data_IF_189477060061
#
_entry.id   IF_189477060061
#
_cell.length_a   1.000
_cell.length_b   1.000
_cell.length_c   1.000
_cell.angle_alpha   90.00
_cell.angle_beta   90.00
_cell.angle_gamma   90.00
#
_symmetry.space_group_name_H-M   'P 1'
#
loop_
_entity.id
_entity.type
_entity.pdbx_description
1 polymer ?
#
# COMPACT_ATOMS: atom_id res chain seq x y z
N UNK A 1 6.88 -18.88 -52.68
CA UNK A 1 7.63 -19.23 -51.96
C UNK A 1 7.23 -18.77 -50.13
N UNK A 2 6.18 -20.10 -49.50
CA UNK A 2 5.84 -20.33 -48.56
C UNK A 2 6.97 -21.38 -48.50
N UNK A 3 7.98 -21.25 -47.34
CA UNK A 3 8.26 -21.27 -46.00
C UNK A 3 7.55 -22.03 -45.20
N UNK A 4 8.00 -23.21 -44.80
CA UNK A 4 8.23 -23.65 -43.34
C UNK A 4 7.09 -24.04 -42.33
N UNK A 5 7.52 -25.21 -42.03
CA UNK A 5 8.40 -26.39 -41.63
C UNK A 5 7.56 -27.25 -40.65
N UNK A 6 8.13 -28.25 -40.57
CA UNK A 6 7.67 -29.94 -40.16
C UNK A 6 8.13 -30.04 -38.32
N UNK A 7 7.54 -29.50 -37.50
CA UNK A 7 7.17 -29.22 -36.26
C UNK A 7 6.51 -28.94 -35.82
N UNK A 8 6.31 -29.41 -34.38
CA UNK A 8 4.74 -29.16 -33.56
C UNK A 8 4.01 -29.97 -33.28
N UNK A 9 3.70 -31.12 -33.83
CA UNK A 9 2.65 -32.18 -33.27
C UNK A 9 3.03 -33.30 -32.37
N UNK A 10 4.73 -33.34 -32.08
CA UNK A 10 4.91 -34.07 -30.77
C UNK A 10 4.92 -33.21 -29.97
N UNK A 11 5.42 -32.39 -29.40
CA UNK A 11 5.27 -31.92 -28.01
C UNK A 11 3.78 -31.44 -27.61
N UNK A 12 2.76 -31.14 -28.36
CA UNK A 12 1.53 -30.66 -28.07
C UNK A 12 0.77 -32.00 -27.29
N UNK A 13 1.16 -33.40 -27.95
CA UNK A 13 0.86 -34.61 -27.14
C UNK A 13 1.12 -34.81 -25.69
N UNK A 14 2.95 -34.46 -25.94
CA UNK A 14 3.39 -34.92 -24.53
C UNK A 14 3.27 -33.97 -23.46
N UNK A 15 2.88 -32.48 -23.74
CA UNK A 15 2.21 -31.63 -23.03
C UNK A 15 0.55 -31.77 -22.37
N UNK A 16 0.10 -32.90 -22.63
CA UNK A 16 -1.16 -33.68 -22.28
C UNK A 16 -1.11 -34.32 -21.71
N UNK A 17 -0.32 -35.15 -22.16
CA UNK A 17 0.01 -36.47 -21.22
C UNK A 17 0.81 -36.19 -19.81
N UNK A 18 1.22 -35.32 -19.84
CA UNK A 18 2.25 -34.72 -18.32
C UNK A 18 0.90 -33.66 -17.54
N UNK A 19 0.16 -32.88 -18.56
CA UNK A 19 -0.77 -32.62 -17.68
C UNK A 19 -1.73 -33.23 -16.95
N UNK A 20 -2.43 -34.45 -17.74
CA UNK A 20 -3.12 -35.55 -17.01
C UNK A 20 -2.84 -36.05 -15.50
N UNK A 21 -1.12 -36.85 -16.34
CA UNK A 21 -0.48 -37.30 -14.62
C UNK A 21 -0.32 -36.37 -13.33
N UNK A 22 -0.27 -34.76 -13.97
CA UNK A 22 -0.11 -33.75 -12.79
C UNK A 22 -1.69 -34.14 -11.87
N UNK A 23 -2.74 -33.94 -12.66
CA UNK A 23 -4.26 -34.53 -12.56
C UNK A 23 -4.03 -35.42 -11.51
N UNK A 24 -3.86 -36.29 -12.00
CA UNK A 24 -3.95 -37.73 -11.65
C UNK A 24 -2.99 -37.68 -10.01
N UNK A 25 -1.76 -37.27 -10.04
CA UNK A 25 -0.67 -37.53 -9.18
C UNK A 25 -1.29 -36.20 -7.65
N UNK A 26 -2.12 -35.19 -8.29
CA UNK A 26 -2.40 -34.43 -7.10
C UNK A 26 -3.92 -34.99 -6.66
N UNK A 27 -4.48 -35.51 -7.61
CA UNK A 27 -6.01 -36.36 -6.79
C UNK A 27 -5.50 -37.33 -5.56
N UNK A 28 -4.11 -37.95 -6.14
CA UNK A 28 -3.82 -39.00 -5.42
C UNK A 28 -2.96 -38.88 -4.26
N UNK A 29 -2.17 -37.29 -4.25
CA UNK A 29 -1.88 -36.83 -2.89
C UNK A 29 -2.96 -36.33 -2.21
N UNK A 30 -4.12 -36.10 -2.37
CA UNK A 30 -5.30 -36.12 -1.91
C UNK A 30 -5.95 -36.99 -1.07
N UNK A 31 -6.19 -38.03 -2.14
CA UNK A 31 -6.48 -39.35 -1.02
C UNK A 31 -5.96 -39.72 0.34
N UNK A 32 -4.68 -39.52 -0.07
CA UNK A 32 -3.58 -39.18 0.76
C UNK A 32 -3.57 -38.74 2.55
N UNK A 33 -4.77 -37.48 2.29
CA UNK A 33 -4.77 -36.43 3.39
C UNK A 33 -6.45 -37.11 3.24
N UNK A 34 -7.01 -38.04 4.37
CA UNK A 34 -8.73 -38.44 4.62
C UNK A 34 -8.94 -36.94 5.37
N UNK A 35 -8.89 -35.55 4.86
CA UNK A 35 -10.04 -35.02 4.97
C UNK A 35 -11.69 -35.27 4.71
N UNK A 36 -12.46 -35.51 5.86
CA UNK A 36 -13.50 -36.38 5.68
C UNK A 36 -14.88 -34.84 4.79
N UNK A 37 -15.69 -35.83 4.10
CA UNK A 37 -16.33 -34.69 3.27
C UNK A 37 -17.19 -34.32 3.83
N UNK A 38 -17.66 -34.23 5.59
CA UNK A 38 -18.08 -33.46 6.34
C UNK A 38 -17.22 -32.36 6.80
N UNK A 39 -16.66 -32.25 6.85
CA UNK A 39 -15.35 -31.14 7.47
C UNK A 39 -15.12 -30.30 6.33
N UNK A 40 -15.33 -30.83 4.91
CA UNK A 40 -15.19 -29.86 3.63
C UNK A 40 -16.55 -29.23 4.13
N UNK A 41 -17.64 -29.97 3.82
CA UNK A 41 -19.10 -28.95 3.72
C UNK A 41 -19.45 -28.50 4.67
N UNK A 42 -18.51 -28.93 6.09
CA UNK A 42 -18.67 -28.11 7.44
C UNK A 42 -17.86 -26.22 7.35
N UNK A 43 -17.12 -26.62 6.71
CA UNK A 43 -15.94 -25.61 6.54
C UNK A 43 -16.54 -24.68 5.10
N UNK A 44 -17.08 -25.28 4.21
CA UNK A 44 -18.17 -24.48 3.13
C UNK A 44 -19.08 -23.80 3.95
N UNK A 45 -20.18 -24.54 4.26
CA UNK A 45 -21.51 -23.60 5.34
C UNK A 45 -20.77 -22.39 5.72
N UNK A 46 -19.71 -23.15 6.60
CA UNK A 46 -19.26 -22.00 7.34
C UNK A 46 -18.64 -20.51 6.91
N UNK A 47 -17.78 -20.41 5.35
CA UNK A 47 -17.57 -19.48 4.39
C UNK A 47 -18.62 -18.96 3.67
N UNK A 48 -19.76 -19.65 3.72
CA UNK A 48 -20.93 -19.35 3.05
C UNK A 48 -21.65 -18.27 4.20
N UNK A 49 -21.60 -18.71 5.26
CA UNK A 49 -22.53 -17.82 6.14
C UNK A 49 -21.60 -16.35 6.29
N UNK A 50 -20.45 -16.71 6.63
CA UNK A 50 -19.45 -15.77 6.91
C UNK A 50 -19.27 -14.63 5.21
N UNK A 51 -19.75 -15.40 4.01
CA UNK A 51 -19.91 -14.34 3.04
C UNK A 51 -21.53 -13.61 2.57
N UNK A 52 -22.21 -14.16 3.85
CA UNK A 52 -23.53 -13.77 4.19
C UNK A 52 -23.48 -12.41 4.89
N UNK A 53 -23.29 -12.72 6.36
CA UNK A 53 -22.51 -11.29 7.22
C UNK A 53 -21.65 -10.60 6.73
N UNK A 54 -20.67 -11.06 5.93
CA UNK A 54 -19.76 -9.80 5.25
C UNK A 54 -20.91 -8.62 4.10
N UNK A 55 -21.61 -10.06 3.35
CA UNK A 55 -22.56 -9.20 2.63
C UNK A 55 -23.72 -8.05 3.05
N UNK A 56 -24.27 -8.71 4.27
CA UNK A 56 -25.25 -7.17 5.34
C UNK A 56 -24.39 -6.54 5.76
N UNK A 57 -23.54 -6.66 6.15
CA UNK A 57 -22.05 -5.58 6.53
C UNK A 57 -21.90 -4.86 5.41
N UNK A 58 -21.68 -5.24 4.41
CA UNK A 58 -21.63 -4.65 3.10
C UNK A 58 -22.73 -3.64 2.66
N UNK A 59 -23.72 -4.14 2.52
CA UNK A 59 -25.22 -3.75 2.47
C UNK A 59 -25.41 -2.49 3.19
N UNK A 60 -25.54 -2.35 4.60
CA UNK A 60 -25.29 -1.49 5.86
C UNK A 60 -24.37 -0.54 5.26
N UNK A 61 -22.93 -0.96 5.29
CA UNK A 61 -21.90 0.02 4.70
C UNK A 61 -22.62 1.06 3.78
N UNK A 62 -23.23 0.51 2.78
CA UNK A 62 -23.79 1.00 1.43
C UNK A 62 -25.02 1.65 1.91
N UNK A 63 -25.57 1.54 2.75
CA UNK A 63 -26.92 1.88 3.33
C UNK A 63 -26.28 3.24 4.05
N UNK A 64 -25.57 2.88 4.66
CA UNK A 64 -24.70 4.52 5.13
C UNK A 64 -24.19 5.39 4.19
N UNK A 65 -23.63 4.42 2.78
CA UNK A 65 -23.12 5.52 2.33
C UNK A 65 -24.18 5.42 1.31
N UNK A 66 -25.47 6.26 1.27
CA UNK A 66 -25.83 7.03 -0.19
C UNK A 66 -25.49 7.68 -1.44
N UNK A 67 -25.56 7.56 -2.07
CA UNK A 67 -25.15 7.55 -3.53
C UNK A 67 -24.16 8.63 -4.09
N UNK A 68 -22.39 7.99 -3.75
CA UNK A 68 -22.12 9.40 -4.95
C UNK A 68 -20.97 8.22 -5.47
N UNK A 69 -21.05 7.80 -6.61
CA UNK A 69 -20.09 8.35 -7.60
C UNK A 69 -21.00 7.51 -8.73
N UNK A 70 -20.96 8.33 -9.78
CA UNK A 70 -20.45 9.43 -10.66
C UNK A 70 -20.85 10.10 -11.70
N UNK A 71 -20.79 11.24 -11.44
CA UNK A 71 -20.80 12.19 -12.78
C UNK A 71 -20.29 13.35 -12.43
N UNK A 72 -19.57 14.10 -14.02
CA UNK A 72 -18.78 14.67 -14.34
C UNK A 72 -19.46 16.20 -13.79
N UNK A 73 -19.48 17.37 -12.91
CA UNK A 73 -20.15 18.89 -12.56
C UNK A 73 -19.76 19.18 -11.25
N UNK A 74 -19.19 20.73 -11.39
CA UNK A 74 -18.56 21.63 -10.48
C UNK A 74 -19.25 22.02 -8.51
N UNK A 75 -18.62 22.42 -8.10
CA UNK A 75 -18.66 22.64 -7.49
C UNK A 75 -19.27 21.95 -5.56
N UNK A 76 -18.75 21.51 -5.02
CA UNK A 76 -18.64 21.81 -3.45
C UNK A 76 -17.01 21.89 -3.26
N UNK A 77 -16.40 22.46 -2.54
CA UNK A 77 -15.00 22.55 -1.85
C UNK A 77 -15.06 21.14 -1.20
N UNK A 78 -14.49 20.19 -1.04
CA UNK A 78 -13.87 19.76 -0.42
C UNK A 78 -12.59 20.58 -0.20
N UNK A 79 -12.08 20.69 1.03
CA UNK A 79 -10.90 21.98 1.51
C UNK A 79 -9.82 20.64 1.06
N UNK A 80 -9.19 21.72 0.07
CA UNK A 80 -7.91 20.30 -0.86
C UNK A 80 -7.02 19.53 0.16
N UNK A 81 -6.79 19.00 -0.34
CA UNK A 81 -6.01 17.89 0.90
C UNK A 81 -4.96 18.67 1.64
N UNK A 82 -4.24 18.68 2.64
CA UNK A 82 -3.66 19.87 3.07
C UNK A 82 -2.15 19.81 2.21
N UNK A 83 -1.76 18.33 1.44
CA UNK A 83 -0.18 18.10 0.72
C UNK A 83 -0.97 17.22 -0.44
N UNK A 84 -0.68 17.66 -1.93
CA UNK A 84 -0.38 16.94 -2.70
C UNK A 84 1.05 16.06 -2.84
N UNK A 85 1.02 14.90 -3.50
CA UNK A 85 1.73 14.73 -3.78
C UNK A 85 2.22 14.24 -5.40
N UNK A 86 3.42 14.73 -5.78
CA UNK A 86 3.71 14.27 -7.41
C UNK A 86 5.24 12.88 -7.44
N UNK A 87 4.61 12.13 -7.88
CA UNK A 87 5.24 10.82 -7.47
C UNK A 87 6.80 10.77 -8.81
N UNK A 88 6.13 11.38 -10.02
CA UNK A 88 7.21 11.92 -11.57
C UNK A 88 7.89 12.81 -11.08
N UNK A 89 7.34 13.59 -10.31
CA UNK A 89 8.23 14.82 -10.14
C UNK A 89 8.76 15.17 -8.58
N UNK A 90 8.63 14.22 -7.64
CA UNK A 90 8.91 14.46 -6.21
C UNK A 90 8.79 15.74 -5.81
N UNK A 91 7.38 16.00 -6.03
CA UNK A 91 7.07 17.54 -5.41
C UNK A 91 6.00 17.69 -4.62
N UNK A 92 6.10 18.03 -3.53
CA UNK A 92 5.27 18.32 -2.62
C UNK A 92 4.43 19.66 -2.47
N UNK A 93 2.91 19.64 -3.14
CA UNK A 93 2.28 20.94 -3.10
C UNK A 93 1.25 20.80 -1.87
N UNK A 94 1.38 22.32 -2.39
CA UNK A 94 -0.05 22.88 -0.86
C UNK A 94 -0.49 23.77 -2.27
N UNK A 95 -2.05 24.08 -1.68
CA UNK A 95 -3.05 24.73 -2.31
C UNK A 95 -2.40 26.06 -3.05
N UNK A 96 -0.93 26.81 -1.96
CA UNK A 96 -0.50 28.29 -2.75
C UNK A 96 0.57 27.65 -3.42
N UNK A 97 1.64 26.77 -2.67
CA UNK A 97 2.68 26.87 -3.87
C UNK A 97 3.14 24.64 -3.72
N UNK A 98 4.83 24.97 -3.96
CA UNK A 98 5.12 23.79 -4.52
C UNK A 98 6.48 23.85 -3.98
N UNK A 99 7.18 22.48 -3.43
CA UNK A 99 8.25 22.36 -2.94
C UNK A 99 8.93 21.24 -3.65
N UNK A 100 9.76 20.51 -4.08
CA UNK A 100 10.64 19.78 -4.51
C UNK A 100 11.62 19.06 -3.30
N UNK A 101 10.67 17.36 -3.28
CA UNK A 101 11.46 16.77 -2.37
C UNK A 101 13.06 16.21 -3.55
N UNK A 102 13.98 15.45 -2.83
CA UNK A 102 14.95 14.62 -2.93
C UNK A 102 14.31 12.90 -3.04
N UNK A 103 14.64 12.19 -3.66
CA UNK A 103 13.79 11.09 -3.43
C UNK A 103 14.11 10.24 -2.30
N UNK A 104 14.79 10.27 -1.40
CA UNK A 104 14.57 9.94 0.19
C UNK A 104 13.82 10.67 0.52
N UNK A 105 13.68 11.69 0.82
CA UNK A 105 12.70 12.72 1.60
C UNK A 105 11.39 12.30 0.75
N UNK A 106 11.01 12.30 -0.30
CA UNK A 106 10.00 11.55 -0.99
C UNK A 106 9.78 10.48 -0.31
N UNK A 107 10.47 9.27 -0.35
CA UNK A 107 10.23 7.93 -0.17
C UNK A 107 9.63 8.28 1.19
N UNK A 108 10.06 8.94 2.56
CA UNK A 108 10.32 8.72 3.86
C UNK A 108 8.47 9.71 4.32
N UNK A 109 8.60 10.79 3.16
CA UNK A 109 6.84 11.21 3.54
C UNK A 109 6.10 10.46 3.08
N UNK A 110 6.10 9.72 2.14
CA UNK A 110 5.27 8.60 1.64
C UNK A 110 5.22 7.85 2.56
N UNK A 111 5.92 7.26 2.68
CA UNK A 111 5.67 5.90 3.76
C UNK A 111 5.20 6.22 5.14
N UNK A 112 5.54 7.06 5.86
CA UNK A 112 5.01 7.89 6.91
C UNK A 112 3.62 8.19 6.60
N UNK A 113 3.21 9.08 5.56
CA UNK A 113 2.23 9.33 5.15
C UNK A 113 1.13 8.39 4.66
N UNK A 114 1.72 7.72 4.48
CA UNK A 114 0.51 6.11 3.87
C UNK A 114 0.38 5.26 5.25
N UNK A 115 0.73 5.21 6.63
CA UNK A 115 0.63 5.27 7.95
C UNK A 115 0.73 6.37 8.62
N UNK A 116 -0.40 7.53 8.76
CA UNK A 116 -0.41 8.34 9.75
C UNK A 116 -0.88 7.60 11.40
N UNK A 117 -0.22 8.60 11.92
CA UNK A 117 0.31 8.18 13.69
C UNK A 117 0.95 6.49 13.41
N UNK A 118 1.52 6.41 12.95
CA UNK A 118 2.70 4.69 13.22
C UNK A 118 3.98 6.04 13.26
N UNK A 119 4.65 5.02 14.85
CA UNK A 119 6.06 5.69 15.03
C UNK A 119 7.33 4.41 14.09
N UNK A 120 7.88 5.27 13.73
CA UNK A 120 9.02 4.20 12.54
C UNK A 120 10.38 4.59 13.16
N UNK A 121 11.24 3.73 13.52
CA UNK A 121 12.15 3.65 14.22
C UNK A 121 13.07 4.41 12.87
N UNK A 122 14.52 4.52 13.46
CA UNK A 122 15.68 4.70 12.47
C UNK A 122 15.97 3.85 11.48
N UNK A 123 16.09 2.61 12.58
CA UNK A 123 16.45 1.09 11.83
C UNK A 123 15.21 0.98 10.45
N UNK A 124 14.64 1.07 10.72
CA UNK A 124 12.97 0.52 9.79
C UNK A 124 13.08 1.60 8.62
N UNK A 125 13.16 3.22 8.98
CA UNK A 125 13.46 3.90 8.27
C UNK A 125 15.09 3.47 7.25
N UNK A 126 16.15 3.35 7.83
CA UNK A 126 17.26 2.95 6.87
C UNK A 126 17.00 1.72 6.16
N UNK A 127 16.36 0.62 6.85
CA UNK A 127 16.03 -0.61 6.03
C UNK A 127 15.01 -0.09 4.91
N UNK A 128 14.01 0.74 5.18
CA UNK A 128 13.02 1.09 3.62
C UNK A 128 14.12 1.96 2.58
N UNK A 129 15.14 2.25 3.36
CA UNK A 129 15.66 2.78 1.84
C UNK A 129 16.69 2.12 1.61
N UNK A 130 17.30 1.38 1.90
CA UNK A 130 18.35 0.18 1.59
C UNK A 130 18.17 -0.44 0.16
N UNK A 131 17.64 -0.32 -0.53
CA UNK A 131 16.46 -0.60 -2.28
C UNK A 131 16.91 0.51 -2.99
N UNK A 132 17.80 1.63 -2.65
CA UNK A 132 17.94 3.00 -3.66
C UNK A 132 19.70 3.40 -2.82
N UNK A 133 19.88 3.20 -2.00
CA UNK A 133 21.03 3.83 -0.90
C UNK A 133 21.40 2.63 0.22
N UNK A 134 22.62 2.19 -0.38
CA UNK A 134 23.23 1.21 0.85
C UNK A 134 24.71 2.10 2.09
N UNK A 135 24.78 2.70 1.92
CA UNK A 135 25.53 3.60 2.92
C UNK A 135 24.70 4.66 3.63
N UNK A 136 23.12 4.51 4.50
CA UNK A 136 22.65 5.42 4.94
C UNK A 136 23.01 4.63 6.59
N UNK A 137 23.32 5.32 7.47
CA UNK A 137 23.41 6.03 8.65
C UNK A 137 22.34 6.34 9.06
N UNK A 138 21.90 6.30 10.85
CA UNK A 138 20.95 7.05 11.84
C UNK A 138 21.18 8.17 11.49
N UNK A 139 22.49 8.99 11.70
CA UNK A 139 22.66 10.36 11.21
C UNK A 139 22.12 11.12 9.92
N UNK A 140 21.87 10.43 9.16
CA UNK A 140 21.74 10.39 7.86
C UNK A 140 20.20 10.35 7.91
N UNK A 141 19.47 10.04 8.43
CA UNK A 141 18.11 10.01 8.68
C UNK A 141 17.64 11.40 8.82
N UNK A 142 18.57 11.20 10.39
CA UNK A 142 17.74 12.62 11.08
C UNK A 142 18.09 13.74 10.29
N UNK A 143 19.16 14.15 9.77
CA UNK A 143 19.30 14.93 8.33
C UNK A 143 18.20 15.46 7.33
N UNK A 144 17.91 14.14 6.69
CA UNK A 144 16.92 14.05 5.54
C UNK A 144 15.21 14.37 6.83
N UNK A 145 15.22 14.10 7.55
CA UNK A 145 13.89 14.32 8.45
C UNK A 145 13.96 15.80 8.74
N UNK A 146 14.90 16.46 9.25
CA UNK A 146 15.33 17.94 9.03
C UNK A 146 14.64 18.52 8.16
N UNK A 147 15.77 18.19 7.10
CA UNK A 147 15.06 19.15 5.47
C UNK A 147 13.88 19.03 5.53
N UNK A 148 13.44 17.62 5.50
CA UNK A 148 11.72 17.45 5.18
C UNK A 148 11.11 18.11 5.67
N UNK A 149 11.31 18.48 7.36
CA UNK A 149 10.57 19.50 8.21
C UNK A 149 10.45 20.75 7.97
N UNK A 150 11.72 20.97 7.42
CA UNK A 150 12.06 22.61 6.92
C UNK A 150 11.16 22.61 5.57
N UNK A 151 11.44 22.02 4.55
CA UNK A 151 10.24 21.91 3.64
C UNK A 151 8.47 21.70 3.31
N UNK A 152 8.43 21.02 4.76
CA UNK A 152 6.85 21.03 5.19
C UNK A 152 6.69 22.49 6.25
N UNK A 153 8.00 23.27 6.29
CA UNK A 153 7.26 24.23 7.28
C UNK A 153 7.52 25.46 5.98
N UNK A 154 8.37 25.16 4.45
CA UNK A 154 7.53 26.34 3.94
C UNK A 154 6.29 26.35 3.22
N UNK A 155 5.90 24.92 2.84
CA UNK A 155 4.57 24.70 2.59
C UNK A 155 3.73 25.48 3.77
N UNK A 156 3.64 25.10 5.11
CA UNK A 156 2.69 25.27 6.04
C UNK A 156 3.42 25.82 7.35
N UNK A 157 3.82 27.28 7.48
CA UNK A 157 4.97 27.59 8.60
C UNK A 157 4.27 27.05 9.97
N UNK A 158 3.11 27.11 10.04
CA UNK A 158 1.86 27.23 11.10
C UNK A 158 1.93 25.55 11.89
N UNK A 159 2.11 24.79 10.55
CA UNK A 159 1.43 23.39 10.55
C UNK A 159 3.35 22.46 10.96
N UNK A 160 3.02 21.41 11.79
CA UNK A 160 4.23 20.31 11.87
C UNK A 160 3.29 19.20 12.23
N UNK A 161 3.72 18.22 10.78
CA UNK A 161 3.26 17.17 9.70
C UNK A 161 4.31 15.69 10.60
N UNK A 162 5.80 16.08 10.94
CA UNK A 162 6.42 14.97 10.83
C UNK A 162 7.36 15.22 12.79
N UNK A 163 6.42 14.40 13.79
CA UNK A 163 7.11 14.47 14.90
C UNK A 163 7.97 13.38 15.15
N UNK A 164 8.66 13.94 16.55
CA UNK A 164 9.55 12.70 17.13
C UNK A 164 9.30 12.56 18.38
N UNK A 165 9.26 10.91 18.13
CA UNK A 165 8.97 10.33 19.66
C UNK A 165 10.58 9.68 20.27
N UNK A 166 10.93 10.54 20.98
CA UNK A 166 12.29 10.59 21.99
C UNK A 166 12.50 8.95 22.74
N UNK A 167 13.75 8.37 22.08
CA UNK A 167 13.91 7.20 21.84
C UNK A 167 13.68 6.40 21.19
N UNK A 168 12.43 6.15 20.33
CA UNK A 168 11.28 5.65 19.60
C UNK A 168 11.79 6.29 18.11
N UNK A 169 11.37 6.97 17.31
CA UNK A 169 11.65 7.43 16.54
C UNK A 169 11.02 8.62 15.92
N UNK A 170 10.31 8.65 14.74
CA UNK A 170 9.27 9.51 13.59
C UNK A 170 8.13 9.24 13.18
N UNK A 171 7.12 9.78 13.05
CA UNK A 171 5.86 9.55 13.08
C UNK A 171 5.34 11.34 12.07
N UNK A 172 4.06 10.84 11.22
CA UNK A 172 3.18 11.55 10.69
C UNK A 172 2.25 12.06 11.23
N UNK A 173 1.84 12.84 11.00
CA UNK A 173 -0.02 13.22 11.72
C UNK A 173 -0.08 14.85 10.82
N UNK A 174 -1.58 14.76 10.17
CA UNK A 174 -1.96 15.84 9.13
C UNK A 174 -1.96 17.13 9.96
N UNK A 175 -2.73 17.06 11.05
CA UNK A 175 -3.44 18.03 11.98
C UNK A 175 -2.66 18.33 13.58
N UNK A 176 -1.94 17.76 13.96
CA UNK A 176 -1.44 18.82 15.37
C UNK A 176 -0.76 19.79 14.84
N UNK A 177 -1.74 21.12 15.16
CA UNK A 177 -1.13 22.64 15.69
C UNK A 177 -0.59 22.28 16.87
N UNK A 178 0.34 22.62 16.93
CA UNK A 178 1.69 22.88 18.25
C UNK A 178 0.58 23.73 19.32
N UNK A 179 -0.54 22.77 20.02
CA UNK A 179 -0.62 23.16 21.69
C UNK A 179 0.68 23.03 22.29
N UNK A 180 1.07 24.94 22.25
CA UNK A 180 2.40 24.99 23.30
C UNK A 180 1.39 24.64 24.33
N UNK A 181 2.18 24.06 25.47
CA UNK A 181 1.55 23.74 26.98
C UNK A 181 2.71 24.35 27.08
N UNK A 182 2.48 25.81 28.04
CA UNK A 182 2.71 26.33 28.62
C UNK A 182 3.31 26.22 29.82
#
# INVERSE_FOLDING_TARGET
>A
MIVTDKTDNHEGAQLSQKAFLLVSLLEQQVRKSDIPPDLYQRMAAQITELNGVLGDLSSHLKALAGPASTIIAPASPQPPPLLVMDTLRFTLSSPQQSVKLTKLEFKFHQLMATHPRQVFSRSHLIDSSYTDYADICERTIDCHIRKLRAKHRQLYPKLRFIHTMYGVGYYYAESEVSTEQK
#
